data_IF_024238970569
#
_entry.id   IF_024238970569
#
_cell.length_a   1.000
_cell.length_b   1.000
_cell.length_c   1.000
_cell.angle_alpha   90.00
_cell.angle_beta   90.00
_cell.angle_gamma   90.00
#
_symmetry.space_group_name_H-M   'P 1'
#
loop_
_entity.id
_entity.type
_entity.pdbx_description
1 polymer ?
#
# COMPACT_ATOMS: atom_id res chain seq x y z
N UNK A 1 -19.59 -13.24 -4.06
CA UNK A 1 -18.50 -12.31 -3.18
C UNK A 1 -18.20 -11.35 -4.21
N UNK A 2 -18.02 -10.23 -4.10
CA UNK A 2 -17.49 -9.41 -5.14
C UNK A 2 -16.38 -9.51 -4.58
N UNK A 3 -14.97 -9.58 -5.75
CA UNK A 3 -13.58 -9.75 -5.39
C UNK A 3 -13.25 -8.44 -4.10
N UNK A 4 -12.66 -8.69 -2.99
CA UNK A 4 -11.86 -7.91 -2.70
C UNK A 4 -10.52 -7.44 -3.31
N UNK A 5 -10.49 -5.91 -3.94
CA UNK A 5 -9.53 -5.47 -4.73
C UNK A 5 -8.26 -6.08 -3.96
N UNK A 6 -7.73 -6.47 -4.62
CA UNK A 6 -6.09 -7.21 -4.68
C UNK A 6 -5.20 -6.05 -5.36
N UNK A 7 -4.28 -4.91 -4.50
CA UNK A 7 -3.73 -4.14 -5.46
C UNK A 7 -2.86 -4.54 -4.97
N UNK A 8 -1.52 -3.79 -5.86
CA UNK A 8 0.13 -3.37 -5.16
C UNK A 8 0.12 -2.29 -4.36
N UNK A 9 1.47 -2.05 -3.97
CA UNK A 9 1.65 -0.73 -3.62
C UNK A 9 3.07 -0.82 -3.12
N UNK A 10 3.51 0.11 -3.95
CA UNK A 10 5.22 0.27 -4.32
C UNK A 10 5.85 1.31 -3.46
N UNK A 11 7.17 0.88 -2.88
CA UNK A 11 7.98 2.33 -2.41
C UNK A 11 9.04 2.49 -3.15
N UNK A 12 9.60 3.86 -3.54
CA UNK A 12 10.66 4.14 -4.40
C UNK A 12 11.25 5.09 -3.74
N UNK A 13 12.54 5.43 -4.06
CA UNK A 13 13.33 6.46 -4.40
C UNK A 13 13.47 6.68 -5.39
N UNK A 14 13.70 8.47 -5.85
CA UNK A 14 13.94 8.84 -6.91
C UNK A 14 14.73 9.83 -6.94
N UNK A 15 15.67 9.72 -7.88
CA UNK A 15 16.85 10.83 -7.93
C UNK A 15 16.98 11.08 -9.43
N UNK A 16 16.78 12.09 -10.37
CA UNK A 16 16.74 12.43 -11.26
C UNK A 16 16.20 11.64 -12.29
N UNK A 17 17.04 10.73 -13.11
CA UNK A 17 17.30 9.71 -14.16
C UNK A 17 16.52 8.51 -13.75
N UNK A 18 17.34 8.15 -12.31
CA UNK A 18 17.61 6.89 -11.29
C UNK A 18 16.38 6.94 -11.07
N UNK A 19 16.03 5.25 -10.26
CA UNK A 19 15.06 5.14 -9.08
C UNK A 19 15.82 3.77 -8.60
N UNK A 20 15.00 3.46 -7.44
CA UNK A 20 15.11 2.33 -6.74
C UNK A 20 14.04 1.74 -6.13
N UNK A 21 13.20 0.68 -6.80
CA UNK A 21 12.18 -0.19 -6.03
C UNK A 21 13.03 -0.29 -4.69
N UNK A 22 12.31 0.54 -3.76
CA UNK A 22 12.24 -0.37 -2.21
C UNK A 22 12.08 -1.33 -1.98
N UNK A 23 10.62 -1.64 -2.40
CA UNK A 23 9.85 -2.72 -1.79
C UNK A 23 8.22 -3.05 -2.64
N UNK A 24 7.83 -4.07 -2.70
CA UNK A 24 6.52 -3.99 -3.47
C UNK A 24 6.01 -5.34 -2.57
N UNK A 25 4.65 -4.97 -2.37
CA UNK A 25 3.67 -5.43 -1.19
C UNK A 25 2.21 -5.54 -2.49
N UNK A 26 1.46 -6.98 -2.40
CA UNK A 26 0.85 -7.09 -2.15
C UNK A 26 -0.89 -6.89 -1.50
N UNK A 27 -1.41 -6.27 -1.57
CA UNK A 27 -2.44 -5.85 -0.55
C UNK A 27 -3.60 -5.61 -1.05
N UNK A 28 -4.48 -5.70 0.41
CA UNK A 28 -6.03 -6.00 0.18
C UNK A 28 -6.70 -4.73 0.59
N UNK A 29 -7.68 -4.47 0.19
CA UNK A 29 -8.47 -3.46 0.43
C UNK A 29 -7.39 -1.94 0.07
N UNK A 30 -8.12 -0.58 0.13
CA UNK A 30 -7.53 0.44 0.08
C UNK A 30 -6.78 0.49 0.72
N UNK A 31 -5.50 1.96 1.01
CA UNK A 31 -5.05 2.29 2.54
C UNK A 31 -5.95 3.57 3.21
N UNK A 32 -5.66 3.33 4.91
CA UNK A 32 -6.62 4.05 5.29
C UNK A 32 -6.24 5.21 5.18
N UNK A 33 -7.19 6.05 4.48
CA UNK A 33 -7.39 7.86 4.34
C UNK A 33 -6.42 8.54 5.56
N UNK A 34 -7.00 7.84 6.97
CA UNK A 34 -6.08 9.28 7.50
C UNK A 34 -4.46 8.64 7.81
N UNK A 35 -4.45 7.21 7.57
CA UNK A 35 -2.92 6.63 7.34
C UNK A 35 -2.25 6.29 6.61
N UNK A 36 -1.65 6.91 5.23
CA UNK A 36 -1.60 6.60 4.36
C UNK A 36 -0.60 5.40 4.05
N UNK A 37 -0.68 4.60 3.13
CA UNK A 37 0.03 3.42 3.04
C UNK A 37 -0.36 1.97 4.54
N UNK A 38 -0.93 2.64 4.86
CA UNK A 38 -1.49 1.21 6.12
C UNK A 38 -2.81 0.31 5.08
N UNK A 39 -2.47 -0.72 5.04
CA UNK A 39 -3.58 -1.50 4.61
C UNK A 39 -3.75 -2.52 5.39
N UNK A 40 -5.36 -2.97 5.32
CA UNK A 40 -5.85 -4.09 6.01
C UNK A 40 -5.33 -5.30 5.87
N UNK A 41 -4.43 -5.58 4.82
CA UNK A 41 -3.61 -6.96 4.55
C UNK A 41 -2.63 -6.26 3.79
N UNK A 42 -0.96 -6.71 3.83
CA UNK A 42 0.17 -6.68 3.05
C UNK A 42 0.92 -7.69 3.14
N UNK A 43 1.42 -8.11 2.16
CA UNK A 43 2.39 -9.53 2.19
C UNK A 43 3.60 -8.68 0.97
N UNK A 44 4.68 -9.08 1.25
CA UNK A 44 6.11 -8.33 0.59
C UNK A 44 6.28 -9.75 -0.27
N UNK A 45 5.78 -8.86 -1.71
CA UNK A 45 6.79 -9.90 -2.71
C UNK A 45 8.19 -9.72 -3.20
N UNK A 46 8.90 -10.40 -4.35
CA UNK A 46 9.89 -10.61 -4.14
C UNK A 46 9.78 -9.05 -5.35
N UNK A 47 11.29 -9.02 -5.88
CA UNK A 47 11.50 -7.38 -7.21
C UNK A 47 10.87 -8.12 -8.33
N UNK A 48 10.81 -9.50 -8.68
CA UNK A 48 11.04 -9.11 -9.94
C UNK A 48 9.98 -10.25 -10.27
N UNK A 49 9.48 -10.61 -11.47
CA UNK A 49 8.00 -11.25 -11.72
C UNK A 49 7.06 -10.44 -13.17
N UNK A 50 6.55 -11.01 -13.43
CA UNK A 50 6.03 -10.46 -14.74
C UNK A 50 4.75 -9.44 -14.34
N UNK A 51 3.78 -9.71 -13.30
CA UNK A 51 3.17 -9.01 -12.55
C UNK A 51 4.02 -7.59 -12.00
N UNK A 52 5.12 -8.06 -11.07
CA UNK A 52 5.75 -6.97 -10.22
C UNK A 52 6.83 -5.94 -11.51
N UNK A 53 7.28 -6.78 -12.59
CA UNK A 53 7.98 -5.58 -13.18
C UNK A 53 6.92 -4.86 -14.24
N UNK A 54 5.76 -5.76 -14.60
CA UNK A 54 4.50 -4.38 -14.90
C UNK A 54 4.14 -3.57 -14.18
N UNK A 55 3.83 -3.58 -12.58
CA UNK A 55 3.40 -2.52 -11.68
C UNK A 55 4.82 -1.60 -11.34
N UNK A 56 5.79 -1.87 -11.82
CA UNK A 56 7.21 -1.17 -11.50
C UNK A 56 7.05 0.17 -12.86
N UNK A 57 7.29 -0.38 -13.92
CA UNK A 57 6.24 0.01 -15.01
C UNK A 57 5.15 1.22 -15.17
N UNK A 58 4.28 0.60 -14.93
CA UNK A 58 3.21 1.44 -14.82
C UNK A 58 3.17 2.43 -13.55
N UNK A 59 3.66 2.30 -12.43
CA UNK A 59 4.66 3.40 -11.49
C UNK A 59 5.25 3.94 -11.70
N UNK A 60 6.69 4.14 -12.42
CA UNK A 60 7.21 5.00 -12.55
C UNK A 60 6.60 6.00 -14.03
N UNK A 61 5.67 5.36 -14.75
CA UNK A 61 5.33 5.75 -15.96
C UNK A 61 3.97 6.81 -15.08
N UNK A 62 3.23 6.56 -14.22
CA UNK A 62 2.64 7.64 -13.23
C UNK A 62 3.12 8.59 -12.16
N UNK A 63 4.60 8.69 -12.10
CA UNK A 63 5.38 9.25 -10.96
C UNK A 63 5.58 10.05 -12.47
N UNK A 64 6.37 9.75 -13.39
CA UNK A 64 6.94 10.71 -14.57
C UNK A 64 5.39 11.65 -14.81
N UNK A 65 3.99 11.31 -15.53
CA UNK A 65 2.82 11.92 -15.67
C UNK A 65 2.38 13.08 -14.77
N UNK A 66 2.76 12.93 -14.04
CA UNK A 66 2.41 13.88 -12.57
C UNK A 66 3.77 14.70 -12.36
N UNK A 67 4.49 14.86 -12.94
CA UNK A 67 5.78 15.47 -12.79
C UNK A 67 6.83 15.66 -11.47
N UNK A 68 6.60 13.99 -11.03
CA UNK A 68 7.39 14.02 -9.91
C UNK A 68 8.61 13.43 -10.15
N UNK A 69 9.41 14.15 -10.85
CA UNK A 69 11.28 14.67 -11.07
C UNK A 69 11.88 14.44 -10.00
N UNK A 70 11.70 14.87 -8.74
CA UNK A 70 12.50 15.76 -7.79
C UNK A 70 12.86 14.05 -6.89
N UNK A 71 14.35 14.49 -6.51
CA UNK A 71 15.23 13.75 -5.40
C UNK A 71 13.97 13.17 -4.10
N UNK A 72 13.51 11.65 -4.00
CA UNK A 72 13.41 12.05 -2.48
C UNK A 72 11.83 10.57 -2.70
N UNK A 73 11.32 10.04 -1.38
CA UNK A 73 10.85 8.98 -2.02
C UNK A 73 9.47 9.28 -2.11
N UNK A 74 8.95 8.01 -3.05
CA UNK A 74 7.10 8.40 -3.33
C UNK A 74 6.58 6.90 -3.15
N UNK A 75 5.58 6.72 -3.20
CA UNK A 75 5.09 5.78 -3.17
C UNK A 75 3.95 5.83 -3.89
N UNK A 76 3.72 4.19 -4.91
CA UNK A 76 2.49 4.59 -5.75
C UNK A 76 1.86 3.15 -5.42
N UNK A 77 0.22 3.31 -5.14
CA UNK A 77 -0.95 2.70 -5.05
C UNK A 77 -1.16 1.80 -6.35
N UNK A 78 -1.45 0.77 -6.92
CA UNK A 78 -2.03 0.43 -8.08
C UNK A 78 -3.05 -1.08 -7.57
N UNK A 79 -4.35 -0.39 -8.44
CA UNK A 79 -5.15 -1.59 -8.54
C UNK A 79 -4.68 -2.78 -9.60
N UNK A 80 -5.08 -3.93 -9.29
CA UNK A 80 -4.96 -4.95 -9.94
C UNK A 80 -6.46 -5.39 -10.78
N UNK A 81 -6.79 -5.27 -11.69
CA UNK A 81 -7.96 -5.97 -12.42
C UNK A 81 -7.52 -6.76 -13.43
N UNK A 82 -8.62 -7.18 -13.97
CA UNK A 82 -9.06 -8.22 -15.36
C UNK A 82 -8.28 -7.46 -16.69
N UNK A 83 -8.21 -6.21 -16.47
CA UNK A 83 -7.87 -5.44 -17.79
C UNK A 83 -6.78 -4.88 -17.57
N UNK A 84 -6.09 -4.88 -16.52
CA UNK A 84 -4.14 -4.74 -16.02
C UNK A 84 -4.56 -4.04 -14.67
N UNK A 85 -2.72 -3.65 -14.64
CA UNK A 85 -2.65 -2.82 -13.45
C UNK A 85 -2.56 -1.24 -14.09
N UNK A 86 -3.65 -0.49 -12.71
CA UNK A 86 -3.50 1.24 -12.84
C UNK A 86 -3.16 2.20 -11.51
N UNK A 87 -2.47 2.82 -11.99
CA UNK A 87 -2.39 4.19 -10.46
C UNK A 87 -4.14 4.32 -10.00
N UNK A 88 -3.97 3.96 -8.62
CA UNK A 88 -4.95 4.17 -7.70
C UNK A 88 -4.38 5.31 -7.20
N UNK A 89 -3.50 5.68 -6.52
CA UNK A 89 -2.76 6.32 -5.93
C UNK A 89 -0.92 6.55 -5.86
N UNK A 90 -1.06 8.24 -5.68
CA UNK A 90 0.85 8.24 -5.50
C UNK A 90 0.84 9.38 -4.48
N UNK A 91 2.03 9.08 -3.67
CA UNK A 91 2.10 10.18 -2.72
C UNK A 91 3.73 10.65 -2.78
N UNK A 92 4.29 11.65 -2.27
CA UNK A 92 5.28 11.89 -2.30
C UNK A 92 5.78 11.82 -0.50
N UNK A 93 7.06 10.86 -0.48
CA UNK A 93 7.12 10.95 1.09
C UNK A 93 7.66 9.87 1.27
N UNK A 94 8.02 9.64 2.41
CA UNK A 94 7.79 8.35 3.63
C UNK A 94 6.53 7.40 3.09
N UNK A 95 6.99 6.14 2.98
CA UNK A 95 5.85 5.54 3.51
C UNK A 95 5.43 5.19 5.15
N UNK A 96 4.66 4.73 5.50
CA UNK A 96 4.10 4.01 6.68
C UNK A 96 5.32 3.73 8.01
N UNK A 97 5.97 4.23 8.64
CA UNK A 97 6.53 4.05 9.85
C UNK A 97 6.40 2.41 9.86
N UNK A 98 5.65 1.57 9.88
CA UNK A 98 5.34 0.23 9.98
C UNK A 98 5.66 -0.76 8.92
N UNK A 99 5.26 0.03 7.69
CA UNK A 99 5.74 -1.08 6.63
C UNK A 99 6.93 -0.88 6.25
N UNK A 100 8.19 0.37 6.87
CA UNK A 100 9.01 0.42 6.35
C UNK A 100 10.00 -0.37 7.61
N UNK A 101 9.60 -0.48 8.81
CA UNK A 101 10.11 -1.40 9.94
C UNK A 101 10.26 -2.96 9.18
N UNK A 102 9.24 -3.30 8.61
CA UNK A 102 8.72 -4.39 8.16
C UNK A 102 9.69 -4.84 6.59
N UNK A 103 9.79 -3.77 6.13
CA UNK A 103 11.06 -4.26 4.84
C UNK A 103 12.56 -4.11 5.11
N UNK A 104 12.36 -3.18 6.34
CA UNK A 104 13.93 -3.09 6.74
C UNK A 104 13.72 -4.76 7.90
N UNK A 105 13.55 -5.17 8.18
CA UNK A 105 13.31 -6.62 8.72
C UNK A 105 13.65 -7.48 7.65
N UNK A 106 12.82 -7.77 6.26
CA UNK A 106 12.83 -8.04 5.81
C UNK A 106 14.16 -8.45 4.61
N UNK A 107 14.26 -7.12 4.25
CA UNK A 107 15.15 -7.04 3.53
C UNK A 107 16.48 -6.73 3.94
N UNK A 108 16.60 -5.89 5.11
CA UNK A 108 17.61 -5.50 5.28
C UNK A 108 18.40 -3.86 5.62
N UNK A 109 17.61 -3.25 4.60
CA UNK A 109 17.37 -1.71 4.21
C UNK A 109 16.03 -0.77 4.14
N UNK A 110 15.61 -0.05 4.21
CA UNK A 110 14.17 0.37 3.79
C UNK A 110 14.04 1.39 2.82
N UNK A 111 12.78 2.26 2.65
CA UNK A 111 13.04 3.34 1.63
C UNK A 111 13.46 4.49 2.56
N UNK A 112 13.75 4.90 3.79
CA UNK A 112 14.44 5.76 4.25
C UNK A 112 15.85 5.97 3.99
N UNK A 113 16.70 4.70 4.01
CA UNK A 113 18.01 4.06 4.31
C UNK A 113 18.53 4.92 2.66
N UNK A 114 17.61 4.14 1.54
CA UNK A 114 17.36 4.42 0.27
C UNK A 114 17.58 5.89 -0.05
N UNK A 115 16.74 6.36 0.46
CA UNK A 115 16.20 8.58 0.51
C UNK A 115 17.77 8.86 1.06
N UNK A 116 17.87 8.58 2.30
CA UNK A 116 19.31 8.89 2.53
C UNK A 116 20.51 8.90 1.73
N UNK A 117 20.58 7.64 1.28
CA UNK A 117 22.46 7.30 0.31
C UNK A 117 21.58 8.40 -0.96
N UNK A 118 20.58 8.95 -1.39
CA UNK A 118 20.33 9.55 -2.63
C UNK A 118 20.89 11.20 -2.25
N UNK A 119 20.56 11.37 -0.90
CA UNK A 119 20.87 12.83 -0.56
C UNK A 119 22.96 12.66 0.15
N UNK A 120 23.11 11.78 0.29
CA UNK A 120 24.14 11.61 1.09
C UNK A 120 25.04 11.44 0.32
N UNK A 121 24.83 10.16 -0.89
CA UNK A 121 25.91 10.24 -1.86
C UNK A 121 25.21 9.45 -3.22
N UNK A 122 24.84 11.11 -3.69
CA UNK A 122 24.02 10.76 -5.37
C UNK A 122 24.78 9.30 -6.16
N UNK A 123 26.00 9.75 -6.00
CA UNK A 123 26.95 8.46 -6.96
C UNK A 123 26.57 6.98 -6.57
N UNK A 124 26.50 6.77 -5.62
CA UNK A 124 26.74 5.60 -5.10
C UNK A 124 25.02 4.99 -5.18
N UNK A 125 24.34 6.12 -4.61
CA UNK A 125 22.81 5.38 -5.01
C UNK A 125 22.56 5.52 -6.93
N UNK A 126 23.22 5.90 -7.52
CA UNK A 126 22.82 5.91 -8.80
C UNK A 126 23.52 4.32 -9.54
N UNK A 127 24.65 4.29 -8.71
CA UNK A 127 25.43 3.00 -8.96
C UNK A 127 24.83 1.60 -8.18
N UNK A 128 23.92 1.92 -7.45
CA UNK A 128 22.99 0.55 -6.30
C UNK A 128 21.26 0.87 -7.18
N UNK A 129 20.99 1.69 -7.48
CA UNK A 129 19.48 1.94 -7.57
C UNK A 129 19.07 1.03 -8.67
N UNK A 130 19.59 0.23 -9.76
CA UNK A 130 18.90 -0.61 -10.60
C UNK A 130 19.45 -2.27 -9.95
N UNK A 131 19.83 -1.95 -8.82
CA UNK A 131 20.17 -3.54 -8.42
C UNK A 131 18.99 -4.34 -7.35
N UNK A 132 18.42 -5.50 -7.88
CA UNK A 132 16.99 -5.61 -7.23
C UNK A 132 17.38 -5.83 -5.79
N UNK A 133 16.35 -6.00 -4.90
CA UNK A 133 16.41 -6.29 -3.32
C UNK A 133 16.22 -7.56 -3.72
N UNK A 134 17.02 -8.44 -2.43
CA UNK A 134 16.18 -9.77 -1.92
C UNK A 134 15.51 -10.14 -0.65
N UNK A 135 14.34 -10.55 -0.60
CA UNK A 135 14.01 -10.77 0.28
C UNK A 135 14.78 -12.20 1.07
N UNK A 136 14.87 -11.70 2.41
CA UNK A 136 15.62 -12.44 3.14
C UNK A 136 14.72 -13.28 3.88
N UNK A 137 13.86 -12.69 4.71
CA UNK A 137 11.99 -12.88 5.40
C UNK A 137 11.10 -12.19 4.88
N UNK A 138 10.21 -13.96 4.02
CA UNK A 138 9.15 -13.45 4.13
C UNK A 138 8.43 -12.34 4.91
N UNK A 139 7.30 -11.15 4.71
CA UNK A 139 6.64 -10.71 5.67
C UNK A 139 5.54 -10.51 5.30
N UNK A 140 4.57 -9.97 6.31
CA UNK A 140 3.47 -9.85 5.68
C UNK A 140 2.79 -9.16 6.92
N UNK A 141 1.80 -7.75 6.77
CA UNK A 141 1.22 -7.24 7.72
C UNK A 141 -0.36 -7.19 7.36
N UNK A 142 -1.15 -7.68 8.83
CA UNK A 142 -2.49 -7.61 8.76
C UNK A 142 -3.28 -7.14 9.43
N UNK A 143 -4.56 -6.75 9.81
CA UNK A 143 -5.39 -6.58 10.35
C UNK A 143 -6.20 -8.26 10.94
N UNK A 144 -5.95 -8.04 11.76
CA UNK A 144 -6.74 -9.28 12.70
C UNK A 144 -7.63 -8.88 13.86
N UNK A 145 -8.56 -9.71 14.04
CA UNK A 145 -9.87 -9.43 15.19
C UNK A 145 -9.54 -9.44 16.01
N UNK A 146 -9.61 -8.68 17.03
CA UNK A 146 -9.15 -8.69 18.55
C UNK A 146 -10.13 -9.41 19.29
N UNK A 147 -9.32 -9.76 20.72
CA UNK A 147 -10.33 -10.52 21.54
C UNK A 147 -11.91 -9.48 21.89
N UNK A 148 -11.75 -8.38 21.42
CA UNK A 148 -12.59 -6.97 21.55
C UNK A 148 -14.19 -6.33 20.74
N UNK A 149 -13.17 -7.35 19.65
CA UNK A 149 -13.73 -7.61 18.20
C UNK A 149 -13.31 -6.17 17.55
N UNK A 150 -12.76 -5.37 18.24
CA UNK A 150 -11.44 -4.32 17.62
C UNK A 150 -10.52 -4.96 16.71
N UNK A 151 -10.23 -4.46 15.13
CA UNK A 151 -8.79 -5.02 14.43
C UNK A 151 -7.65 -4.50 15.38
N UNK A 152 -7.39 -5.54 15.57
CA UNK A 152 -5.61 -5.99 16.12
C UNK A 152 -4.62 -6.01 14.65
N UNK A 153 -3.53 -5.12 15.31
CA UNK A 153 -2.48 -5.12 13.88
C UNK A 153 -1.49 -6.54 13.97
N UNK A 154 -1.72 -7.69 13.40
CA UNK A 154 -0.71 -8.81 13.41
C UNK A 154 0.45 -8.70 12.34
N UNK A 155 1.90 -9.17 12.37
CA UNK A 155 3.00 -8.79 11.67
C UNK A 155 3.60 -10.39 11.75
N UNK A 156 3.95 -10.38 10.79
CA UNK A 156 4.25 -11.96 10.57
C UNK A 156 5.72 -11.57 9.48
N UNK A 157 7.10 -11.58 10.20
CA UNK A 157 8.22 -11.94 9.91
C UNK A 157 9.05 -13.14 9.90
N UNK A 158 8.96 -14.45 9.11
CA UNK A 158 9.36 -15.43 8.96
C UNK A 158 10.78 -15.85 8.32
N UNK A 159 11.31 -17.24 8.73
CA UNK A 159 12.69 -17.41 7.73
C UNK A 159 12.15 -18.29 6.63
N UNK A 160 10.57 -18.72 6.93
CA UNK A 160 10.07 -19.73 5.72
C UNK A 160 8.80 -18.63 5.18
N UNK A 161 8.48 -19.33 3.75
CA UNK A 161 7.10 -18.56 3.15
C UNK A 161 6.33 -18.81 3.41
N UNK A 162 5.72 -20.25 4.16
CA UNK A 162 4.50 -20.65 4.37
C UNK A 162 3.55 -20.11 5.32
N UNK A 163 4.29 -19.67 5.81
CA UNK A 163 3.54 -19.60 7.84
C UNK A 163 3.41 -17.48 7.38
N UNK A 164 3.58 -16.94 6.51
CA UNK A 164 3.47 -15.24 6.11
C UNK A 164 2.35 -15.31 4.89
N UNK A 165 2.82 -16.49 4.00
CA UNK A 165 1.21 -16.38 2.81
C UNK A 165 0.11 -17.16 3.45
N UNK A 166 0.54 -18.67 3.95
CA UNK A 166 -0.90 -19.04 4.91
C UNK A 166 -1.92 -17.66 6.17
N UNK A 167 -0.89 -16.57 6.83
CA UNK A 167 -1.35 -15.60 7.21
C UNK A 167 -1.85 -14.45 6.35
N UNK A 168 -1.46 -14.37 5.66
CA UNK A 168 -1.88 -13.25 4.37
C UNK A 168 -3.64 -14.08 4.12
N UNK A 169 -3.26 -15.18 3.53
CA UNK A 169 -4.62 -15.52 2.66
C UNK A 169 -5.46 -15.59 3.59
N UNK A 170 -5.48 -16.51 4.82
CA UNK A 170 -6.09 -16.46 6.02
C UNK A 170 -7.33 -14.81 6.26
N UNK A 171 -6.53 -13.85 6.12
CA UNK A 171 -6.83 -12.39 6.42
C UNK A 171 -7.73 -11.92 5.36
N UNK A 172 -7.27 -12.30 4.03
CA UNK A 172 -7.53 -12.28 2.79
C UNK A 172 -9.05 -12.70 3.03
N UNK A 173 -9.32 -14.04 3.29
CA UNK A 173 -10.69 -14.90 3.29
C UNK A 173 -11.32 -14.41 4.70
N UNK A 174 -10.70 -13.52 5.31
CA UNK A 174 -11.83 -13.51 6.71
C UNK A 174 -12.47 -12.03 6.43
N UNK A 175 -11.57 -10.46 5.56
CA UNK A 175 -12.30 -9.61 4.87
C UNK A 175 -13.18 -9.89 4.09
N UNK A 176 -13.31 -10.53 2.98
CA UNK A 176 -14.07 -11.45 1.96
C UNK A 176 -15.32 -11.50 3.00
N UNK A 177 -15.38 -12.61 4.13
CA UNK A 177 -16.52 -12.90 4.79
C UNK A 177 -17.27 -11.91 5.52
N UNK A 178 -16.57 -10.57 5.78
CA UNK A 178 -17.56 -9.15 6.64
C UNK A 178 -18.94 -8.94 5.18
N UNK A 179 -19.55 -9.13 6.07
CA UNK A 179 -20.77 -8.15 5.23
C UNK A 179 -20.69 -6.88 5.15
N UNK A 180 -20.79 -6.07 4.08
CA UNK A 180 -20.52 -4.44 3.79
C UNK A 180 -21.21 -3.46 4.55
N UNK A 181 -20.97 -3.03 5.71
CA UNK A 181 -21.61 -1.95 6.38
C UNK A 181 -22.68 -1.16 5.54
N UNK A 182 -23.86 -1.74 6.22
CA UNK A 182 -25.15 -1.09 5.36
C UNK A 182 -24.71 0.60 5.26
N UNK A 183 -25.40 1.30 3.81
CA UNK A 183 -24.89 2.78 3.51
C UNK A 183 -26.08 3.30 4.70
N UNK A 184 -24.57 4.02 5.63
CA UNK A 184 -25.30 5.13 6.74
C UNK A 184 -26.81 6.10 5.97
N UNK A 185 -27.63 6.20 6.42
CA UNK A 185 -28.58 6.82 5.67
C UNK A 185 -28.58 7.64 5.61
N UNK A 186 -28.67 8.62 4.81
CA UNK A 186 -28.69 9.92 4.99
C UNK A 186 -29.90 10.71 5.64
N UNK A 187 -29.79 10.83 6.89
CA UNK A 187 -31.13 12.15 7.35
C UNK A 187 -31.07 13.12 6.80
N UNK A 188 -31.78 13.04 5.72
CA UNK A 188 -32.28 14.19 5.24
C UNK A 188 -33.03 14.87 6.19
N UNK A 189 -32.97 15.64 7.58
CA UNK A 189 -33.86 16.79 8.09
C UNK A 189 -34.36 17.19 7.50
N UNK A 190 -35.55 17.33 6.92
CA UNK A 190 -36.73 18.04 6.12
C UNK A 190 -36.80 19.51 6.81
N UNK A 191 -36.44 20.77 6.72
CA UNK A 191 -36.77 21.83 7.25
C UNK A 191 -38.23 22.07 7.59
N UNK A 192 -38.54 21.91 8.36
CA UNK A 192 -40.42 22.43 8.98
C UNK A 192 -41.52 23.12 7.63
N UNK A 193 -42.05 22.78 7.18
CA UNK A 193 -43.52 23.25 6.74
C UNK A 193 -44.11 24.54 7.68
N UNK A 194 -44.19 25.35 6.82
CA UNK A 194 -44.70 26.57 7.61
C UNK A 194 -46.32 25.99 7.41
N UNK A 195 -47.03 25.93 8.48
CA UNK A 195 -48.69 25.64 8.56
C UNK A 195 -49.75 26.90 8.16
N UNK A 196 -49.84 27.37 7.10
CA UNK A 196 -51.20 28.04 6.58
C UNK A 196 -52.26 27.91 7.58
N UNK A 197 -52.61 29.29 8.28
CA UNK A 197 -53.76 29.53 9.08
C UNK A 197 -54.52 30.31 8.36
N UNK A 198 -55.48 30.34 7.62
CA UNK A 198 -56.35 31.09 7.00
C UNK A 198 -57.62 31.13 8.16
N UNK A 199 -58.07 32.41 8.42
CA UNK A 199 -59.51 32.98 8.61
C UNK A 199 -59.82 32.40 9.95
N UNK A 200 -60.26 33.79 10.73
CA UNK A 200 -61.54 34.47 10.48
C UNK A 200 -60.92 36.18 10.76
#
# INVERSE_FOLDING_TARGET
MPPVPAGLHLSLVLLEASHRVCAIWRVSGAADPRTPCEFPGALLLPRRGAEQDWAVDTALTALHRRGVHGPGPACVDLAVTADGITPAALRVGLCAERLRALTRDALGEDQADWAALAHRDPAAFRTAADRPYVVRRPAAALAVPGPDGLPHRAEVVDRRPEPALRAYTAAVSALAERPEPAPAGRDTAHPGATPSAGRA
#
